data_IF_635995803842
#
_entry.id   IF_635995803842
#
_cell.length_a   1.000
_cell.length_b   1.000
_cell.length_c   1.000
_cell.angle_alpha   90.00
_cell.angle_beta   90.00
_cell.angle_gamma   90.00
#
_symmetry.space_group_name_H-M   'P 1'
#
loop_
_entity.id
_entity.type
_entity.pdbx_description
1 polymer ?
#
# COMPACT_ATOMS: atom_id res chain seq x y z
N UNK A 1 13.81 -13.38 -4.89
CA UNK A 1 14.09 -14.28 -5.24
C UNK A 1 15.51 -15.47 -5.06
N UNK A 2 16.30 -15.03 -5.28
CA UNK A 2 17.85 -15.23 -5.13
C UNK A 2 18.40 -15.51 -3.91
N UNK A 3 17.64 -14.54 -3.09
CA UNK A 3 18.15 -14.44 -1.53
C UNK A 3 17.63 -15.73 -1.04
N UNK A 4 16.10 -16.24 -1.35
CA UNK A 4 15.21 -17.23 -0.70
C UNK A 4 16.05 -18.20 -1.23
N UNK A 5 16.68 -18.69 -2.71
CA UNK A 5 16.58 -19.51 -3.51
C UNK A 5 17.61 -20.69 -2.95
N UNK A 6 18.70 -20.48 -2.10
CA UNK A 6 20.02 -20.85 -1.41
C UNK A 6 18.82 -22.03 -0.39
N UNK A 7 18.81 -20.93 0.92
CA UNK A 7 18.27 -21.65 1.62
C UNK A 7 16.97 -22.63 1.58
N UNK A 8 15.97 -22.50 0.68
CA UNK A 8 14.24 -23.61 0.56
C UNK A 8 15.51 -24.15 -0.84
N UNK A 9 15.86 -25.09 -1.33
CA UNK A 9 17.11 -25.71 -2.17
C UNK A 9 17.25 -26.26 -1.43
N UNK A 10 18.42 -26.02 -0.24
CA UNK A 10 18.28 -26.73 0.68
C UNK A 10 17.62 -27.45 1.76
N UNK A 11 16.91 -26.77 2.15
CA UNK A 11 15.03 -27.04 3.02
C UNK A 11 14.96 -28.46 2.00
N UNK A 12 14.50 -27.83 0.83
CA UNK A 12 13.97 -29.08 -0.16
C UNK A 12 15.10 -30.30 -0.38
N UNK A 13 16.08 -30.29 -0.38
CA UNK A 13 17.17 -31.77 -0.38
C UNK A 13 16.58 -32.31 1.10
N UNK A 14 15.91 -31.50 2.06
CA UNK A 14 15.98 -32.81 3.44
C UNK A 14 15.39 -33.83 2.97
N UNK A 15 14.20 -34.14 2.30
CA UNK A 15 13.23 -35.66 1.99
C UNK A 15 13.73 -36.16 0.75
N UNK A 16 14.43 -35.96 0.02
CA UNK A 16 15.16 -36.99 -0.37
C UNK A 16 16.65 -37.67 0.13
N UNK A 17 17.14 -36.75 0.79
CA UNK A 17 18.15 -37.30 1.66
C UNK A 17 17.33 -38.43 2.96
N UNK A 18 16.70 -38.23 3.26
CA UNK A 18 15.57 -38.46 4.05
C UNK A 18 15.23 -40.24 4.23
N UNK A 19 14.60 -39.82 2.56
CA UNK A 19 14.63 -41.25 2.09
C UNK A 19 15.80 -42.20 2.01
N UNK A 20 16.77 -41.66 1.35
CA UNK A 20 18.38 -42.28 1.01
C UNK A 20 18.55 -42.91 2.33
N UNK A 21 18.16 -42.39 3.50
CA UNK A 21 19.26 -42.71 4.52
C UNK A 21 18.35 -43.84 5.29
N UNK A 22 16.99 -44.04 5.13
CA UNK A 22 15.93 -44.68 5.64
C UNK A 22 15.77 -46.00 4.81
N UNK A 23 16.59 -45.90 3.54
CA UNK A 23 16.24 -47.06 2.83
C UNK A 23 17.09 -47.90 2.66
N UNK A 24 17.07 -49.23 3.47
CA UNK A 24 18.79 -49.82 3.49
C UNK A 24 18.17 -51.59 2.97
N UNK A 25 16.99 -51.76 2.52
CA UNK A 25 15.95 -52.81 2.35
C UNK A 25 15.25 -52.63 1.13
N UNK A 26 15.45 -53.32 0.33
CA UNK A 26 14.47 -52.77 -0.78
C UNK A 26 12.83 -53.24 -0.64
N UNK A 27 12.74 -54.65 0.58
CA UNK A 27 11.16 -55.04 0.43
C UNK A 27 10.42 -53.61 1.81
N UNK A 28 11.18 -53.24 2.83
CA UNK A 28 10.21 -52.47 3.10
C UNK A 28 10.17 -50.91 3.08
N UNK A 29 11.22 -50.98 1.74
CA UNK A 29 10.90 -49.45 0.95
C UNK A 29 9.39 -48.67 1.07
N UNK A 30 8.35 -48.83 0.29
CA UNK A 30 7.43 -48.61 0.31
C UNK A 30 6.78 -47.96 1.36
N UNK A 31 6.49 -48.77 2.55
CA UNK A 31 5.73 -47.91 4.07
C UNK A 31 6.79 -47.09 4.15
N UNK A 32 7.75 -46.89 4.48
CA UNK A 32 8.80 -46.26 5.00
C UNK A 32 8.62 -44.97 3.88
N UNK A 33 8.38 -45.03 2.51
CA UNK A 33 8.75 -44.37 1.76
C UNK A 33 7.03 -43.19 1.61
N UNK A 34 6.25 -43.56 1.84
CA UNK A 34 4.44 -43.41 2.27
C UNK A 34 4.21 -42.65 3.40
N UNK A 35 5.18 -43.38 4.32
CA UNK A 35 5.16 -42.57 5.60
C UNK A 35 5.99 -41.41 5.79
N UNK A 36 7.35 -41.06 5.22
CA UNK A 36 7.79 -40.24 4.84
C UNK A 36 7.01 -39.12 3.86
N UNK A 37 6.86 -39.00 3.19
CA UNK A 37 5.68 -38.32 2.61
C UNK A 37 4.54 -37.74 3.19
N UNK A 38 3.74 -38.50 4.12
CA UNK A 38 2.88 -38.48 4.43
C UNK A 38 3.05 -37.10 5.60
N UNK A 39 4.20 -37.53 6.37
CA UNK A 39 4.43 -36.54 7.38
C UNK A 39 5.15 -34.92 7.14
N UNK A 40 5.80 -35.27 5.51
CA UNK A 40 5.83 -33.72 4.97
C UNK A 40 4.77 -33.26 4.30
N UNK A 41 3.62 -33.96 3.90
CA UNK A 41 2.70 -33.26 3.16
C UNK A 41 1.94 -32.57 4.25
N UNK A 42 1.97 -33.64 5.37
CA UNK A 42 1.28 -32.59 7.04
C UNK A 42 2.12 -31.34 7.45
N UNK A 43 3.04 -31.78 7.63
CA UNK A 43 4.10 -30.46 7.83
C UNK A 43 4.24 -29.57 6.67
N UNK A 44 4.05 -29.73 5.41
CA UNK A 44 4.06 -28.23 4.55
C UNK A 44 2.61 -27.70 4.56
N UNK A 45 1.50 -28.40 5.00
CA UNK A 45 0.19 -27.45 5.46
C UNK A 45 0.11 -26.73 6.41
N UNK A 46 0.70 -27.62 7.84
CA UNK A 46 1.37 -26.26 8.80
C UNK A 46 2.16 -24.96 8.49
N UNK A 47 3.17 -25.86 7.73
CA UNK A 47 3.94 -24.49 7.14
C UNK A 47 3.18 -23.66 6.82
N UNK A 48 2.64 -23.57 5.49
CA UNK A 48 1.80 -22.59 4.28
C UNK A 48 0.86 -22.08 5.51
N UNK A 49 0.09 -22.87 6.70
CA UNK A 49 -0.86 -22.01 7.34
C UNK A 49 -0.19 -21.57 8.53
N UNK A 50 0.35 -21.49 9.09
CA UNK A 50 0.89 -21.22 10.42
C UNK A 50 1.54 -19.94 10.37
N UNK A 51 2.45 -19.92 9.47
CA UNK A 51 3.15 -18.53 9.51
C UNK A 51 2.08 -17.83 8.64
N UNK A 52 1.15 -17.85 8.07
CA UNK A 52 0.48 -16.27 7.25
C UNK A 52 -0.75 -16.41 8.30
N UNK A 53 -1.76 -16.93 8.78
CA UNK A 53 -2.78 -17.17 9.56
C UNK A 53 -2.34 -16.66 11.00
N UNK A 54 -1.33 -16.90 11.33
CA UNK A 54 -1.05 -16.68 13.02
C UNK A 54 0.24 -15.97 13.20
N UNK A 55 1.33 -16.61 13.13
CA UNK A 55 2.64 -16.36 13.32
C UNK A 55 2.71 -14.51 12.97
N UNK A 56 2.79 -14.17 11.36
CA UNK A 56 3.27 -13.33 10.75
C UNK A 56 2.18 -12.18 11.58
N UNK A 57 0.99 -12.34 11.66
CA UNK A 57 -0.60 -11.53 11.99
C UNK A 57 -0.05 -11.40 13.58
N UNK A 58 0.06 -12.31 14.39
CA UNK A 58 0.75 -11.91 15.95
C UNK A 58 1.97 -11.33 15.95
N UNK A 59 3.13 -11.91 15.69
CA UNK A 59 4.34 -11.55 16.13
C UNK A 59 5.48 -10.54 15.02
N UNK A 60 4.98 -10.30 13.68
CA UNK A 60 5.36 -9.74 12.80
C UNK A 60 5.90 -11.16 11.57
N UNK A 61 6.74 -10.17 10.46
CA UNK A 61 7.44 -11.13 9.70
C UNK A 61 8.97 -11.77 10.01
N UNK A 62 9.44 -10.68 10.65
CA UNK A 62 10.93 -10.70 10.90
C UNK A 62 10.61 -11.91 12.19
N UNK A 63 10.50 -11.91 13.44
CA UNK A 63 10.55 -12.72 14.17
C UNK A 63 9.71 -14.39 13.76
N UNK A 64 8.80 -14.28 12.71
CA UNK A 64 8.04 -15.46 12.09
C UNK A 64 9.76 -15.95 11.61
N UNK A 65 10.43 -15.44 11.26
CA UNK A 65 11.61 -16.09 10.23
C UNK A 65 12.49 -16.51 11.34
N UNK A 66 12.92 -15.80 12.36
CA UNK A 66 13.74 -15.91 13.52
C UNK A 66 12.93 -17.44 14.35
N UNK A 67 11.49 -17.38 14.65
CA UNK A 67 11.29 -18.36 15.29
C UNK A 67 11.48 -19.49 14.64
N UNK A 68 11.56 -19.67 12.97
CA UNK A 68 11.54 -20.79 12.37
C UNK A 68 12.92 -21.12 12.05
N UNK A 69 14.01 -20.62 12.24
CA UNK A 69 15.55 -20.21 11.61
C UNK A 69 15.74 -21.29 13.46
N UNK A 70 15.16 -20.58 14.48
CA UNK A 70 15.43 -21.06 16.14
C UNK A 70 15.32 -22.52 15.78
N UNK A 71 13.90 -23.01 15.48
CA UNK A 71 13.22 -24.40 15.36
C UNK A 71 14.06 -25.53 14.29
N UNK A 72 14.30 -25.16 13.01
CA UNK A 72 15.11 -25.66 12.25
C UNK A 72 16.91 -26.06 13.25
N UNK A 73 17.29 -24.82 13.77
CA UNK A 73 18.57 -24.58 14.27
C UNK A 73 18.43 -26.02 15.28
N UNK A 74 17.53 -25.53 16.20
CA UNK A 74 17.33 -27.09 17.51
C UNK A 74 16.97 -28.25 17.02
N UNK A 75 16.54 -28.62 15.60
CA UNK A 75 16.21 -29.90 15.25
C UNK A 75 17.45 -30.41 14.91
N UNK A 76 18.69 -29.52 14.44
CA UNK A 76 19.68 -29.92 13.98
C UNK A 76 20.75 -30.21 14.91
N UNK A 77 20.52 -29.58 15.75
CA UNK A 77 21.54 -29.65 17.20
C UNK A 77 21.26 -30.77 17.77
N UNK A 78 19.38 -31.58 18.11
CA UNK A 78 18.87 -32.78 18.28
C UNK A 78 20.00 -33.97 17.40
N UNK A 79 19.34 -33.67 16.81
CA UNK A 79 20.06 -35.01 15.36
C UNK A 79 21.64 -34.59 16.16
N UNK A 80 22.77 -33.87 15.67
CA UNK A 80 24.24 -34.19 15.68
C UNK A 80 24.38 -34.09 17.24
N UNK A 81 23.35 -33.61 17.94
CA UNK A 81 23.83 -34.17 19.57
C UNK A 81 23.67 -35.99 19.61
N UNK A 82 22.42 -36.51 19.23
CA UNK A 82 21.88 -37.63 19.22
C UNK A 82 23.08 -38.67 18.17
N UNK A 83 23.54 -38.11 17.45
CA UNK A 83 25.13 -39.12 16.49
C UNK A 83 25.94 -38.84 17.12
N UNK A 84 26.27 -38.67 18.50
CA UNK A 84 27.63 -38.12 19.22
C UNK A 84 28.35 -39.98 19.20
N UNK A 85 29.06 -40.51 18.41
CA UNK A 85 29.59 -41.45 19.37
C UNK A 85 30.20 -41.60 20.84
N UNK A 86 29.51 -42.38 21.63
CA UNK A 86 29.94 -42.36 23.02
C UNK A 86 31.41 -42.53 23.37
N UNK A 87 31.88 -41.68 23.85
CA UNK A 87 33.15 -41.52 24.14
C UNK A 87 33.89 -42.65 24.50
N UNK A 88 34.46 -44.10 23.44
CA UNK A 88 35.08 -45.04 24.07
C UNK A 88 36.11 -45.34 22.94
N UNK A 89 36.90 -44.33 22.10
CA UNK A 89 37.75 -44.58 21.16
C UNK A 89 38.96 -43.32 21.07
N UNK A 90 39.76 -43.63 20.69
CA UNK A 90 41.31 -42.80 20.52
C UNK A 90 40.69 -41.88 19.59
N UNK A 91 41.34 -41.01 20.69
CA UNK A 91 41.78 -39.33 19.80
C UNK A 91 42.41 -39.22 18.46
N UNK A 92 41.36 -38.84 17.80
CA UNK A 92 41.94 -37.84 16.41
C UNK A 92 41.73 -36.65 16.54
N UNK A 93 42.74 -35.62 15.60
CA UNK A 93 42.28 -34.88 16.16
C UNK A 93 41.47 -33.49 15.98
N UNK A 94 41.28 -32.82 17.06
CA UNK A 94 40.45 -31.86 17.33
C UNK A 94 39.62 -31.04 16.33
N UNK A 95 39.15 -31.87 15.10
CA UNK A 95 37.69 -31.01 14.32
C UNK A 95 36.85 -29.84 15.40
N UNK A 96 36.45 -29.05 15.06
CA UNK A 96 35.75 -27.93 15.70
C UNK A 96 34.13 -29.03 15.99
N UNK A 97 33.91 -28.75 17.19
CA UNK A 97 32.66 -30.20 17.28
C UNK A 97 31.31 -29.28 16.51
N UNK A 98 30.76 -29.94 15.75
CA UNK A 98 29.88 -29.43 15.11
C UNK A 98 28.38 -28.71 15.91
N UNK A 99 28.34 -29.51 16.32
CA UNK A 99 27.36 -29.41 17.76
C UNK A 99 27.70 -28.17 18.83
N UNK A 100 29.06 -28.02 19.35
CA UNK A 100 29.40 -26.65 19.85
C UNK A 100 28.59 -25.46 18.89
N UNK A 101 29.26 -25.53 17.37
CA UNK A 101 29.20 -24.33 16.74
C UNK A 101 27.60 -24.32 16.49
N UNK A 102 26.61 -24.96 16.52
CA UNK A 102 25.52 -25.05 16.08
C UNK A 102 24.38 -24.60 17.99
N UNK A 103 25.34 -24.79 18.93
CA UNK A 103 25.05 -23.93 19.55
C UNK A 103 25.45 -23.23 19.92
N UNK A 104 26.51 -22.69 19.51
CA UNK A 104 27.13 -21.03 19.58
C UNK A 104 26.29 -20.29 18.48
N UNK A 105 25.75 -20.72 17.37
CA UNK A 105 24.54 -19.90 16.40
C UNK A 105 23.03 -19.60 17.39
N UNK A 106 22.60 -20.46 18.34
CA UNK A 106 21.33 -20.27 18.78
C UNK A 106 21.49 -18.72 19.82
N UNK A 107 22.73 -18.50 20.27
CA UNK A 107 22.80 -17.28 20.98
C UNK A 107 22.96 -16.35 20.09
N UNK A 108 23.30 -16.18 19.02
CA UNK A 108 23.19 -14.36 18.17
C UNK A 108 21.93 -14.31 17.58
N UNK A 109 21.20 -15.56 17.44
CA UNK A 109 19.67 -16.12 16.79
C UNK A 109 18.76 -15.49 18.24
N UNK A 110 18.72 -16.35 19.44
CA UNK A 110 18.28 -15.23 20.26
C UNK A 110 18.55 -14.29 20.76
N UNK A 111 19.60 -13.48 20.63
CA UNK A 111 19.46 -12.35 21.03
C UNK A 111 18.94 -11.33 19.67
N UNK A 112 19.11 -11.60 18.91
CA UNK A 112 18.28 -11.26 17.69
C UNK A 112 16.38 -11.20 17.95
N UNK A 113 16.17 -11.96 18.43
CA UNK A 113 14.78 -11.72 19.33
C UNK A 113 14.69 -11.07 20.28
N UNK A 114 15.51 -10.92 20.69
CA UNK A 114 15.45 -9.64 22.10
C UNK A 114 16.20 -8.67 22.05
N UNK A 115 17.39 -8.61 20.66
CA UNK A 115 17.92 -6.91 20.93
C UNK A 115 17.13 -6.22 20.22
N UNK A 116 17.44 -4.97 20.43
CA UNK A 116 17.42 -3.66 20.00
C UNK A 116 17.26 -3.40 18.59
N UNK A 117 15.76 -3.30 17.93
CA UNK A 117 15.66 -3.71 16.73
C UNK A 117 16.10 -2.08 16.42
N UNK A 118 16.53 -2.07 15.73
CA UNK A 118 17.13 -0.23 14.39
C UNK A 118 16.17 -0.72 13.52
N UNK A 119 15.62 0.39 12.68
CA UNK A 119 15.21 0.15 11.44
C UNK A 119 15.29 -0.89 10.77
N UNK A 120 14.19 -1.20 10.08
CA UNK A 120 13.54 -2.52 9.40
C UNK A 120 14.36 -1.80 7.87
N UNK A 121 13.87 -0.63 7.38
CA UNK A 121 14.43 0.11 6.30
C UNK A 121 14.62 1.48 6.49
N UNK A 122 15.76 2.24 6.17
CA UNK A 122 16.03 3.38 6.28
C UNK A 122 14.99 4.03 6.38
N UNK A 123 14.15 5.22 7.07
CA UNK A 123 13.26 6.26 7.09
C UNK A 123 13.76 7.07 5.89
N UNK A 124 13.07 7.16 4.45
CA UNK A 124 13.67 7.79 3.38
C UNK A 124 12.26 8.91 2.92
N UNK A 125 12.29 9.74 3.78
CA UNK A 125 10.94 10.64 3.60
C UNK A 125 10.96 11.47 2.32
N UNK A 126 10.54 12.40 2.26
CA UNK A 126 10.77 13.34 1.12
C UNK A 126 11.79 13.81 0.52
N UNK A 127 12.48 13.93 0.09
CA UNK A 127 14.09 14.55 -0.10
C UNK A 127 15.31 13.61 -0.05
N UNK A 128 14.90 12.27 0.27
CA UNK A 128 16.21 11.09 0.55
C UNK A 128 16.14 11.10 2.06
N UNK A 129 15.60 11.54 2.83
CA UNK A 129 15.88 11.55 4.29
C UNK A 129 14.76 11.47 4.69
N UNK A 130 14.85 11.36 6.62
CA UNK A 130 14.03 11.77 7.64
C UNK A 130 14.44 11.21 8.95
N UNK A 131 13.76 11.55 10.26
CA UNK A 131 13.98 10.83 10.94
C UNK A 131 12.68 10.13 11.63
N UNK A 132 12.92 8.93 11.31
CA UNK A 132 12.25 7.90 11.76
C UNK A 132 11.66 7.76 13.00
N UNK A 133 9.70 8.23 13.32
CA UNK A 133 9.25 8.01 14.51
C UNK A 133 8.89 6.85 15.38
N UNK A 134 8.12 6.28 13.90
CA UNK A 134 7.59 4.96 14.11
C UNK A 134 7.90 4.12 13.13
N UNK A 135 7.88 2.92 13.14
CA UNK A 135 6.99 2.01 11.97
C UNK A 135 6.29 0.70 12.81
N UNK A 136 5.63 0.38 12.13
CA UNK A 136 4.27 -1.36 12.56
C UNK A 136 4.37 -2.01 11.40
N UNK A 137 3.62 -3.16 11.34
CA UNK A 137 3.91 -4.49 10.68
C UNK A 137 1.68 -4.42 10.60
N UNK A 138 0.99 -4.31 9.77
CA UNK A 138 -0.35 -4.74 9.55
C UNK A 138 -0.57 -5.89 8.89
N UNK A 139 -1.49 -6.42 8.56
CA UNK A 139 -2.03 -7.23 8.05
C UNK A 139 -2.17 -6.92 6.29
N UNK A 140 -1.96 -5.56 6.13
CA UNK A 140 -1.99 -4.84 5.15
C UNK A 140 -0.80 -4.54 4.46
N UNK A 141 -0.14 -3.77 5.24
CA UNK A 141 1.26 -2.42 5.03
C UNK A 141 2.12 -2.74 6.64
N UNK A 142 3.61 -2.83 5.68
CA UNK A 142 4.36 -2.52 6.58
C UNK A 142 4.56 -0.34 6.53
N UNK A 143 3.97 -0.16 7.77
CA UNK A 143 3.84 1.08 7.86
C UNK A 143 5.14 1.94 8.63
N UNK A 144 5.64 3.13 8.08
CA UNK A 144 6.59 4.46 8.94
C UNK A 144 5.97 5.34 8.70
N UNK A 145 6.34 5.91 10.02
CA UNK A 145 5.74 7.55 10.54
C UNK A 145 7.27 7.92 10.62
N UNK A 146 7.49 9.32 9.42
CA UNK A 146 8.69 9.37 9.11
C UNK A 146 8.78 11.23 9.59
N UNK A 147 9.50 11.52 10.41
CA UNK A 147 9.72 13.03 10.16
C UNK A 147 10.99 14.09 9.04
N UNK A 148 10.05 14.85 8.32
CA UNK A 148 10.82 15.77 7.39
C UNK A 148 10.79 17.15 7.65
N UNK A 149 11.66 17.69 8.27
CA UNK A 149 11.81 19.22 8.89
C UNK A 149 10.19 19.17 9.97
N UNK A 150 9.59 19.99 9.27
CA UNK A 150 7.98 20.28 10.02
C UNK A 150 6.59 19.28 9.69
N UNK A 151 7.02 18.41 8.47
CA UNK A 151 6.33 17.46 8.03
C UNK A 151 6.16 16.22 8.35
N UNK A 152 5.17 15.86 9.17
CA UNK A 152 5.10 14.29 9.31
C UNK A 152 4.55 13.58 8.17
N UNK A 153 5.09 12.87 7.65
CA UNK A 153 5.19 11.81 6.79
C UNK A 153 4.45 10.49 6.70
N UNK A 154 3.30 9.70 6.09
CA UNK A 154 3.16 8.01 6.27
C UNK A 154 3.99 7.88 4.94
N UNK A 155 4.62 6.78 5.48
CA UNK A 155 5.19 5.81 4.51
C UNK A 155 4.80 4.17 4.37
N UNK A 156 5.12 3.92 3.35
CA UNK A 156 3.87 2.45 3.16
C UNK A 156 5.24 1.18 2.31
N UNK A 157 5.20 0.21 2.64
CA UNK A 157 5.69 -0.44 2.29
C UNK A 157 7.03 -0.75 1.60
N UNK A 158 7.79 -0.38 0.54
CA UNK A 158 8.89 -0.32 -0.14
C UNK A 158 9.42 1.85 0.02
N UNK A 159 8.15 2.24 0.65
CA UNK A 159 8.53 3.64 0.98
C UNK A 159 9.02 4.58 -0.21
N UNK A 160 8.31 4.00 -1.75
CA UNK A 160 8.55 5.05 -2.80
C UNK A 160 7.46 5.95 -3.00
N UNK A 161 6.64 5.62 -2.16
CA UNK A 161 5.48 7.40 -1.91
C UNK A 161 5.27 7.69 -0.51
N UNK A 162 5.26 9.14 -0.51
CA UNK A 162 4.23 9.90 0.75
C UNK A 162 2.94 9.18 0.40
N UNK A 163 2.31 8.64 1.43
CA UNK A 163 0.90 8.57 1.39
C UNK A 163 0.09 9.31 2.32
N UNK A 164 0.77 10.00 3.36
CA UNK A 164 0.16 11.28 3.92
C UNK A 164 0.97 12.51 4.49
N UNK A 165 0.72 13.49 4.60
CA UNK A 165 1.30 14.84 5.17
C UNK A 165 0.37 15.19 5.82
N UNK A 166 1.15 15.19 7.30
CA UNK A 166 0.80 16.41 8.45
C UNK A 166 1.60 17.53 8.45
N UNK A 167 0.96 18.55 8.37
CA UNK A 167 2.43 19.62 8.86
C UNK A 167 1.75 20.85 9.97
N UNK A 168 2.04 21.02 10.98
CA UNK A 168 1.25 21.66 12.28
C UNK A 168 0.94 23.37 11.62
N UNK A 169 2.24 24.05 10.85
CA UNK A 169 1.93 25.44 10.31
C UNK A 169 1.05 25.62 9.29
N UNK A 170 1.19 24.50 8.47
CA UNK A 170 0.29 25.01 6.77
C UNK A 170 -0.84 23.89 7.00
N UNK A 171 -1.84 23.87 5.80
CA UNK A 171 -2.71 23.31 5.86
C UNK A 171 -2.48 22.55 4.31
N UNK A 172 -2.36 23.57 3.63
CA UNK A 172 -1.61 23.17 2.10
C UNK A 172 -0.45 22.28 2.05
N UNK A 173 -0.28 21.12 1.82
CA UNK A 173 0.95 19.84 1.32
C UNK A 173 1.75 20.10 0.38
N UNK A 174 1.04 20.96 -0.89
CA UNK A 174 1.54 21.30 -2.43
C UNK A 174 1.54 20.07 -3.10
N UNK A 175 1.17 19.14 -2.22
CA UNK A 175 0.86 17.82 -3.09
C UNK A 175 -0.04 17.61 -3.73
N UNK A 176 -0.33 16.74 -4.19
CA UNK A 176 -2.01 16.04 -4.82
C UNK A 176 -3.32 15.69 -4.30
N UNK A 177 -2.52 15.65 -2.89
CA UNK A 177 -4.80 15.99 -1.83
C UNK A 177 -4.96 17.49 -2.15
N UNK A 178 -3.85 18.52 -2.17
CA UNK A 178 -4.82 20.05 -2.47
C UNK A 178 -5.61 20.13 -3.41
N UNK A 179 -5.41 19.53 -4.37
CA UNK A 179 -6.23 19.24 -5.76
C UNK A 179 -7.49 18.97 -5.66
N UNK A 180 -7.80 18.02 -4.83
CA UNK A 180 -9.23 17.58 -4.20
C UNK A 180 -10.12 19.00 -3.60
N UNK A 181 -9.50 19.39 -3.66
CA UNK A 181 -10.16 20.95 -2.74
C UNK A 181 -10.68 21.57 -3.91
N UNK A 182 -10.11 21.49 -5.12
CA UNK A 182 -10.67 22.11 -6.26
C UNK A 182 -11.43 21.54 -7.17
N UNK A 183 -12.13 20.23 -7.14
CA UNK A 183 -12.36 19.54 -8.14
C UNK A 183 -14.16 19.81 -8.50
N UNK A 184 -14.57 20.24 -7.14
CA UNK A 184 -15.76 20.98 -7.10
C UNK A 184 -16.54 22.15 -8.43
N UNK A 185 -15.09 22.75 -8.15
CA UNK A 185 -15.52 23.87 -9.25
C UNK A 185 -15.17 23.76 -10.78
N UNK A 186 -15.28 22.25 -10.58
CA UNK A 186 -15.61 22.03 -12.57
C UNK A 186 -17.13 21.94 -12.88
N UNK A 187 -17.84 21.88 -12.32
CA UNK A 187 -19.21 21.99 -12.08
C UNK A 187 -19.71 23.34 -12.68
N UNK A 188 -21.11 23.36 -12.91
CA UNK A 188 -21.47 24.55 -13.63
C UNK A 188 -21.42 25.67 -12.99
N UNK A 189 -20.91 27.02 -13.71
CA UNK A 189 -20.55 28.35 -12.73
C UNK A 189 -22.27 28.99 -12.82
N UNK A 190 -22.47 29.97 -11.54
CA UNK A 190 -21.85 29.78 -10.30
C UNK A 190 -21.73 28.98 -9.46
N UNK A 191 -19.96 28.22 -9.23
CA UNK A 191 -19.84 27.40 -7.81
C UNK A 191 -19.34 27.65 -6.88
N UNK A 192 -20.07 27.59 -5.61
CA UNK A 192 -19.26 27.98 -4.54
C UNK A 192 -19.41 27.26 -2.95
N UNK A 193 -18.25 27.44 -2.43
CA UNK A 193 -17.89 25.74 -1.36
C UNK A 193 -18.86 25.73 -0.53
N UNK A 194 -20.23 26.57 -0.54
CA UNK A 194 -21.41 26.10 0.25
C UNK A 194 -22.48 25.19 -0.54
N UNK A 195 -21.76 24.82 -1.49
CA UNK A 195 -22.52 23.62 -2.19
C UNK A 195 -21.86 22.02 -1.80
N UNK A 196 -20.66 22.55 -1.16
CA UNK A 196 -20.32 21.05 -1.12
C UNK A 196 -20.94 20.64 0.86
N UNK A 197 -21.82 19.92 0.28
CA UNK A 197 -22.01 19.61 2.44
C UNK A 197 -21.39 17.84 2.67
N UNK A 198 -21.03 16.73 1.79
CA UNK A 198 -20.93 15.69 2.56
C UNK A 198 -20.09 15.18 1.02
N UNK A 199 -18.64 14.78 1.77
CA UNK A 199 -17.36 13.97 0.97
C UNK A 199 -17.39 12.95 1.71
N UNK A 200 -16.82 12.10 0.77
CA UNK A 200 -16.67 10.70 0.69
C UNK A 200 -15.56 10.20 0.37
N UNK A 201 -14.48 9.68 1.35
CA UNK A 201 -12.74 9.43 0.99
C UNK A 201 -12.44 8.23 1.46
N UNK A 202 -12.27 7.70 -0.16
CA UNK A 202 -12.19 6.43 -0.52
C UNK A 202 -10.02 6.17 -0.47
N UNK A 203 -9.36 5.62 0.68
CA UNK A 203 -7.90 5.70 1.23
C UNK A 203 -8.19 6.78 1.75
N UNK A 204 -8.44 6.60 3.39
CA UNK A 204 -7.88 7.98 4.41
C UNK A 204 -6.50 8.32 4.21
N UNK A 205 -5.90 7.14 4.23
CA UNK A 205 -4.32 7.15 4.45
C UNK A 205 -4.60 8.14 5.98
N UNK A 206 -3.31 8.99 6.75
CA UNK A 206 -3.76 9.69 7.84
C UNK A 206 -4.33 11.00 7.81
N UNK A 207 -5.39 11.48 7.07
CA UNK A 207 -6.19 12.38 7.16
C UNK A 207 -6.23 13.71 6.60
N UNK A 208 -4.93 13.53 5.66
CA UNK A 208 -4.42 14.74 4.99
C UNK A 208 -5.70 15.55 4.05
N UNK A 209 -6.37 14.75 3.34
CA UNK A 209 -7.66 15.23 2.10
C UNK A 209 -8.73 15.72 3.46
N UNK A 210 -8.84 14.69 4.96
CA UNK A 210 -10.26 15.49 5.69
C UNK A 210 -9.74 16.79 6.05
N UNK A 211 -8.10 17.18 7.09
CA UNK A 211 -7.73 18.12 7.05
C UNK A 211 -8.40 19.35 6.48
N UNK A 212 -7.77 19.26 5.44
CA UNK A 212 -7.89 20.24 4.15
C UNK A 212 -9.15 21.07 4.07
N UNK A 213 -10.17 19.72 3.82
CA UNK A 213 -11.72 19.78 3.70
C UNK A 213 -12.29 20.71 4.53
N UNK A 214 -12.02 20.16 5.88
CA UNK A 214 -12.41 21.10 7.29
C UNK A 214 -11.94 22.83 7.24
N UNK A 215 -10.86 23.27 6.88
CA UNK A 215 -9.94 24.19 6.67
C UNK A 215 -10.51 24.78 5.95
N UNK A 216 -10.71 24.45 4.56
CA UNK A 216 -11.35 25.30 3.18
C UNK A 216 -12.90 25.23 3.47
N UNK A 217 -13.58 24.28 3.67
CA UNK A 217 -15.17 24.28 3.17
C UNK A 217 -15.46 24.40 5.04
N UNK A 218 -15.23 24.70 6.05
CA UNK A 218 -15.44 24.45 7.29
C UNK A 218 -16.15 22.91 7.53
N UNK A 219 -17.27 23.01 8.40
CA UNK A 219 -17.84 21.55 9.16
C UNK A 219 -18.76 20.91 7.77
N UNK A 220 -18.41 20.43 7.01
CA UNK A 220 -18.53 19.69 5.66
C UNK A 220 -18.83 18.19 6.06
N UNK A 221 -19.34 17.54 6.47
CA UNK A 221 -19.40 15.92 6.90
C UNK A 221 -18.71 15.35 6.00
N UNK A 222 -17.47 14.82 6.87
CA UNK A 222 -16.69 13.72 5.86
C UNK A 222 -16.69 12.09 6.79
N UNK A 223 -17.16 11.09 5.75
CA UNK A 223 -17.01 9.79 5.54
C UNK A 223 -15.65 9.20 5.42
N UNK A 224 -14.51 8.80 6.16
CA UNK A 224 -12.59 8.43 5.57
C UNK A 224 -12.86 7.17 5.67
N UNK A 225 -12.08 6.20 4.80
CA UNK A 225 -12.60 5.06 4.59
C UNK A 225 -11.43 4.42 4.68
N UNK A 226 -10.71 3.56 5.92
CA UNK A 226 -9.25 3.39 5.35
C UNK A 226 -9.62 1.87 6.15
N UNK A 227 -8.75 0.63 5.15
CA UNK A 227 -8.79 -0.42 5.24
C UNK A 227 -8.06 -0.97 6.08
N UNK A 228 -6.76 -0.25 6.85
CA UNK A 228 -5.80 -0.53 7.47
C UNK A 228 -6.17 0.18 9.09
N UNK A 229 -6.58 -0.42 10.02
CA UNK A 229 -7.23 0.57 11.32
C UNK A 229 -5.85 0.46 12.14
N UNK A 230 -4.68 0.32 11.63
CA UNK A 230 -3.00 1.00 12.11
C UNK A 230 -2.59 1.96 11.56
N UNK A 231 -3.04 2.09 10.49
CA UNK A 231 -2.76 3.66 9.99
C UNK A 231 -3.91 4.69 10.82
N UNK A 232 -4.93 4.55 11.04
CA UNK A 232 -5.68 4.73 11.64
C UNK A 232 -5.31 4.99 13.09
N UNK A 233 -5.02 4.75 13.66
CA UNK A 233 -4.42 4.36 15.06
C UNK A 233 -3.32 5.43 15.10
N UNK A 234 -2.54 5.33 13.74
CA UNK A 234 -1.13 6.16 14.07
C UNK A 234 -1.69 7.42 13.42
N UNK A 235 -2.55 8.16 12.60
CA UNK A 235 -2.82 8.93 11.86
C UNK A 235 -3.51 9.87 13.29
N UNK A 236 -4.41 9.26 14.11
CA UNK A 236 -4.51 10.26 15.28
C UNK A 236 -3.77 10.46 16.48
N UNK A 237 -2.69 9.38 16.41
CA UNK A 237 -1.35 9.98 17.38
C UNK A 237 -0.16 10.99 16.65
N UNK A 238 0.05 10.30 15.76
CA UNK A 238 1.48 11.32 14.97
C UNK A 238 0.86 12.68 14.10
N UNK A 239 -0.54 12.58 13.37
CA UNK A 239 -0.84 13.55 12.51
C UNK A 239 -2.06 14.40 12.60
N UNK A 240 -2.13 14.00 13.86
CA UNK A 240 -3.68 14.51 14.97
C UNK A 240 -4.64 14.56 14.17
N UNK A 241 -5.36 13.62 13.59
CA UNK A 241 -6.41 13.44 12.43
C UNK A 241 -7.20 13.60 13.44
N UNK A 242 -8.46 14.60 14.07
CA UNK A 242 -9.19 14.89 15.12
C UNK A 242 -10.12 15.53 14.88
N UNK A 243 -10.38 15.82 13.13
CA UNK A 243 -11.74 17.00 12.56
C UNK A 243 -12.36 16.06 13.32
N UNK A 244 -13.74 17.28 13.95
CA UNK A 244 -14.91 17.37 14.58
C UNK A 244 -15.78 16.61 13.66
N UNK A 245 -16.06 16.70 12.57
CA UNK A 245 -16.58 16.68 11.00
C UNK A 245 -16.11 15.43 10.70
N UNK A 246 -15.62 14.57 10.89
CA UNK A 246 -14.93 13.19 10.42
C UNK A 246 -15.30 11.87 11.24
N UNK A 247 -16.14 11.60 10.09
CA UNK A 247 -16.12 10.27 10.92
C UNK A 247 -15.40 8.74 9.84
N UNK A 248 -14.61 8.33 10.63
CA UNK A 248 -13.62 7.12 10.10
C UNK A 248 -14.12 5.73 10.21
N UNK A 249 -13.99 5.39 9.10
CA UNK A 249 -14.69 3.80 8.60
C UNK A 249 -13.54 2.93 8.49
N UNK A 250 -13.23 1.84 9.25
CA UNK A 250 -12.28 1.08 9.15
C UNK A 250 -12.80 -0.13 8.06
N UNK A 251 -12.38 -0.31 6.80
CA UNK A 251 -13.41 -1.25 6.02
C UNK A 251 -12.99 -1.06 4.26
N UNK A 252 -13.34 -2.22 3.62
CA UNK A 252 -12.62 -1.77 2.56
C UNK A 252 -13.55 -0.68 1.67
N UNK A 253 -12.85 -0.02 0.17
CA UNK A 253 -13.44 0.98 0.49
C UNK A 253 -14.61 0.94 -0.76
N UNK A 254 -14.47 -0.51 -1.54
CA UNK A 254 -15.46 -0.96 -2.56
C UNK A 254 -16.52 -1.35 -1.69
N UNK A 255 -16.17 -2.22 -0.82
CA UNK A 255 -17.56 -2.63 0.26
C UNK A 255 -18.49 -1.79 0.94
N UNK A 256 -17.95 -0.48 1.62
CA UNK A 256 -18.31 0.17 2.09
C UNK A 256 -19.17 1.14 1.11
N UNK A 257 -18.58 1.40 -0.06
CA UNK A 257 -19.69 1.99 -1.17
C UNK A 257 -21.01 0.92 -1.61
N UNK A 258 -20.78 -0.13 -1.92
CA UNK A 258 -21.79 -1.05 -1.74
C UNK A 258 -22.43 -1.33 -0.54
N UNK A 259 -22.40 -1.30 -0.24
CA UNK A 259 -23.87 -1.00 1.52
C UNK A 259 -23.99 -0.12 1.92
N UNK A 260 -23.29 1.69 1.99
CA UNK A 260 -23.65 2.71 2.33
C UNK A 260 -25.09 3.54 1.35
N UNK A 261 -25.48 4.29 1.93
CA UNK A 261 -27.04 4.84 1.38
C UNK A 261 -26.62 6.17 0.80
N UNK A 262 -25.61 6.60 1.70
CA UNK A 262 -25.04 8.13 1.38
C UNK A 262 -25.07 8.69 0.29
N UNK A 263 -24.89 9.54 -0.04
CA UNK A 263 -24.50 10.36 -1.45
C UNK A 263 -23.81 11.39 -1.18
N UNK A 264 -22.87 12.34 -1.90
CA UNK A 264 -21.60 12.95 -1.88
C UNK A 264 -21.62 13.79 -2.66
N UNK A 265 -20.99 15.28 -2.43
CA UNK A 265 -20.99 16.07 -3.56
C UNK A 265 -19.81 15.98 -3.91
N UNK A 266 -18.67 14.99 -3.34
CA UNK A 266 -17.37 14.48 -3.94
C UNK A 266 -17.09 13.58 -3.63
N UNK A 267 -16.39 12.18 -3.79
CA UNK A 267 -15.91 11.22 -3.68
C UNK A 267 -14.69 10.97 -3.92
N UNK A 268 -13.72 11.47 -3.39
CA UNK A 268 -12.30 11.71 -3.22
C UNK A 268 -11.53 9.94 -2.89
N UNK A 269 -10.86 9.22 -3.95
CA UNK A 269 -10.34 8.28 -4.28
C UNK A 269 -8.92 7.91 -4.15
N UNK A 270 -7.75 7.95 -3.19
CA UNK A 270 -6.90 8.45 -2.91
C UNK A 270 -6.24 6.87 -2.45
N UNK A 271 -6.35 5.82 -2.70
CA UNK A 271 -6.13 4.08 -2.46
C UNK A 271 -4.74 3.71 -3.32
N UNK A 272 -3.86 3.51 -2.44
CA UNK A 272 -2.68 2.84 -2.99
C UNK A 272 -2.41 1.50 -1.94
N UNK A 273 -1.88 0.51 -3.13
CA UNK A 273 -1.35 -1.01 -2.45
C UNK A 273 0.39 -0.53 -3.30
N UNK A 274 1.00 -0.14 -2.97
CA UNK A 274 2.28 0.66 -3.93
C UNK A 274 2.72 -0.63 -4.27
N UNK A 275 3.47 -0.34 -5.50
CA UNK A 275 3.47 0.25 -6.53
C UNK A 275 2.09 0.33 -7.21
N UNK A 276 0.80 0.13 -7.05
CA UNK A 276 -0.40 -0.43 -7.85
C UNK A 276 -1.83 0.17 -7.12
N UNK A 277 -2.54 0.89 -7.85
CA UNK A 277 -3.95 1.23 -7.19
C UNK A 277 -4.66 -0.21 -7.24
N UNK A 278 -5.47 -0.54 -6.78
CA UNK A 278 -6.03 -1.73 -6.29
C UNK A 278 -6.78 -2.20 -7.23
N UNK A 279 -6.61 -2.89 -8.13
CA UNK A 279 -7.48 -3.57 -9.54
C UNK A 279 -9.41 -3.00 -9.69
N UNK A 280 -9.74 -3.38 -8.24
CA UNK A 280 -11.29 -3.28 -8.24
C UNK A 280 -11.60 -2.32 -8.36
N UNK A 281 -10.94 -1.05 -7.74
CA UNK A 281 -11.02 0.36 -7.70
C UNK A 281 -10.76 1.19 -9.02
N UNK A 282 -10.40 0.51 -10.01
CA UNK A 282 -9.88 1.15 -11.66
C UNK A 282 -11.12 0.85 -12.62
N UNK A 283 -11.93 -0.33 -12.05
CA UNK A 283 -13.29 -0.46 -13.31
C UNK A 283 -14.30 0.11 -13.28
N UNK A 284 -15.09 -0.15 -14.80
CA UNK A 284 -15.54 0.61 -15.51
C UNK A 284 -16.97 0.66 -14.25
N UNK A 285 -17.82 -0.68 -13.34
CA UNK A 285 -18.22 -1.48 -12.57
C UNK A 285 -17.98 -0.20 -10.92
N UNK A 286 -16.88 -0.06 -10.60
CA UNK A 286 -16.72 0.66 -9.75
C UNK A 286 -16.90 2.01 -9.86
N UNK A 287 -16.51 2.68 -10.73
CA UNK A 287 -16.84 4.16 -11.31
C UNK A 287 -18.64 4.11 -11.86
N UNK A 288 -19.22 3.05 -12.12
CA UNK A 288 -20.72 3.41 -12.22
C UNK A 288 -21.23 3.28 -10.34
N UNK A 289 -20.64 1.86 -9.42
CA UNK A 289 -21.17 2.52 -8.10
C UNK A 289 -20.69 3.90 -7.65
N UNK A 290 -19.47 4.39 -7.71
CA UNK A 290 -19.38 5.61 -7.47
C UNK A 290 -20.51 6.85 -7.93
N UNK A 291 -20.43 6.74 -9.47
CA UNK A 291 -21.18 7.82 -10.02
C UNK A 291 -22.57 7.28 -9.19
N UNK A 292 -23.11 6.16 -9.05
CA UNK A 292 -24.62 6.34 -7.76
C UNK A 292 -24.81 7.13 -6.90
N UNK A 293 -23.75 6.63 -6.41
CA UNK A 293 -23.51 8.13 -4.83
C UNK A 293 -23.29 9.13 -4.69
N UNK A 294 -22.76 9.93 -5.96
CA UNK A 294 -22.59 11.15 -6.26
C UNK A 294 -24.03 11.77 -5.94
N UNK A 295 -24.46 13.11 -5.66
CA UNK A 295 -25.19 13.93 -6.35
C UNK A 295 -25.33 14.37 -7.48
N UNK A 296 -26.58 15.32 -7.76
CA UNK A 296 -26.67 15.92 -9.49
C UNK A 296 -25.37 16.45 -9.52
N UNK A 297 -24.77 17.13 -8.85
CA UNK A 297 -23.43 17.91 -8.68
C UNK A 297 -22.16 17.64 -8.38
N UNK A 298 -22.07 16.14 -8.40
CA UNK A 298 -21.13 15.94 -7.38
C UNK A 298 -20.04 15.54 -8.21
N UNK A 299 -18.99 14.82 -7.72
CA UNK A 299 -17.53 14.78 -8.42
C UNK A 299 -16.91 13.60 -8.11
N UNK A 300 -16.71 12.67 -8.75
CA UNK A 300 -15.25 11.84 -8.29
C UNK A 300 -14.24 12.37 -8.73
N UNK A 301 -12.88 11.94 -7.69
CA UNK A 301 -11.62 12.65 -7.90
C UNK A 301 -10.71 11.07 -7.70
N UNK A 302 -9.92 10.94 -8.45
CA UNK A 302 -8.81 9.84 -8.39
C UNK A 302 -7.41 9.74 -8.30
N UNK A 303 -6.59 9.96 -7.61
CA UNK A 303 -5.32 10.24 -7.35
C UNK A 303 -4.65 9.12 -8.28
N UNK A 304 -3.75 9.30 -9.31
CA UNK A 304 -3.47 8.20 -9.83
C UNK A 304 -1.89 8.58 -9.74
N UNK A 305 -0.98 8.03 -9.57
CA UNK A 305 0.49 7.55 -9.66
C UNK A 305 1.10 7.80 -11.11
N UNK A 306 2.06 8.45 -11.64
CA UNK A 306 2.68 8.27 -12.72
C UNK A 306 4.19 8.87 -12.89
N UNK A 307 5.05 8.56 -14.21
CA UNK A 307 6.50 9.30 -14.11
C UNK A 307 6.39 10.49 -14.77
N UNK A 308 7.47 10.68 -14.97
CA UNK A 308 7.67 11.90 -15.60
C UNK A 308 7.12 12.63 -16.87
N UNK A 309 7.15 10.79 -17.31
CA UNK A 309 6.66 11.03 -19.13
C UNK A 309 5.79 10.02 -19.21
N UNK A 310 5.55 9.12 -18.62
CA UNK A 310 4.25 7.82 -18.67
C UNK A 310 3.52 8.54 -18.48
N UNK A 311 2.05 8.30 -19.12
CA UNK A 311 0.88 8.80 -18.05
C UNK A 311 -0.04 7.36 -18.64
N UNK A 312 0.55 6.28 -19.13
CA UNK A 312 -0.44 5.28 -19.55
C UNK A 312 -1.78 5.00 -18.43
N UNK A 313 -1.14 5.01 -17.15
CA UNK A 313 -2.29 4.71 -16.12
C UNK A 313 -3.12 5.21 -16.32
N UNK A 314 -2.67 6.79 -16.16
CA UNK A 314 -3.50 8.19 -15.83
C UNK A 314 -4.93 8.31 -17.01
N UNK A 315 -4.18 7.82 -18.41
CA UNK A 315 -4.55 7.84 -19.45
C UNK A 315 -5.93 6.52 -19.49
N UNK A 316 -5.26 5.31 -19.05
CA UNK A 316 -6.20 4.21 -19.19
C UNK A 316 -7.14 4.82 -17.47
N UNK A 317 -7.11 5.46 -16.97
CA UNK A 317 -8.12 5.08 -15.79
C UNK A 317 -9.21 6.80 -16.44
N UNK A 318 -8.42 7.50 -16.63
CA UNK A 318 -9.27 9.07 -17.61
C UNK A 318 -10.57 8.28 -18.56
N UNK A 319 -9.75 7.27 -19.48
CA UNK A 319 -10.57 6.60 -20.67
C UNK A 319 -11.71 5.83 -20.19
N UNK A 320 -11.34 4.66 -19.26
CA UNK A 320 -12.55 3.78 -18.27
C UNK A 320 -13.40 4.81 -17.65
N UNK A 321 -12.99 5.82 -16.77
CA UNK A 321 -13.86 6.60 -16.20
C UNK A 321 -14.92 7.54 -16.95
N UNK A 322 -14.75 7.80 -18.22
CA UNK A 322 -14.72 8.29 -18.84
C UNK A 322 -16.16 7.87 -19.98
N UNK A 323 -16.47 6.25 -19.98
CA UNK A 323 -16.91 5.46 -20.21
C UNK A 323 -18.31 6.03 -19.38
N UNK A 324 -18.28 6.18 -18.23
CA UNK A 324 -19.66 6.02 -17.16
C UNK A 324 -19.41 7.72 -16.57
N UNK A 325 -18.69 8.56 -16.74
CA UNK A 325 -19.25 9.98 -16.78
C UNK A 325 -19.02 10.68 -17.85
N UNK A 326 -19.89 11.42 -18.17
CA UNK A 326 -19.82 12.61 -19.52
C UNK A 326 -18.74 13.70 -19.70
N UNK A 327 -18.12 13.93 -18.59
CA UNK A 327 -17.05 15.07 -18.44
C UNK A 327 -15.91 14.32 -17.84
N UNK A 328 -15.01 14.03 -18.22
CA UNK A 328 -13.52 13.17 -17.60
C UNK A 328 -11.97 14.74 -17.99
N UNK A 329 -11.84 15.24 -16.53
CA UNK A 329 -10.80 16.06 -16.53
C UNK A 329 -8.93 15.48 -16.01
N UNK A 330 -8.50 16.21 -16.66
CA UNK A 330 -7.23 15.33 -15.75
C UNK A 330 -6.47 16.92 -15.28
N UNK A 331 -5.55 16.68 -14.15
CA UNK A 331 -4.66 18.22 -13.63
C UNK A 331 -4.06 16.90 -13.35
N UNK A 332 -2.14 17.31 -13.71
CA UNK A 332 -1.16 17.13 -13.33
C UNK A 332 -0.23 17.77 -12.11
N UNK A 333 -0.36 17.13 -11.19
CA UNK A 333 0.19 17.60 -9.83
C UNK A 333 1.81 18.28 -10.42
N UNK A 334 2.15 19.03 -9.23
CA UNK A 334 3.80 19.93 -9.17
C UNK A 334 4.63 18.76 -8.35
N UNK A 335 3.84 18.02 -7.29
CA UNK A 335 4.90 17.15 -6.57
C UNK A 335 4.33 16.05 -6.79
N UNK A 336 5.17 15.12 -6.15
CA UNK A 336 4.92 13.56 -6.42
C UNK A 336 4.88 12.51 -7.62
N UNK A 337 4.94 13.75 -8.38
CA UNK A 337 4.28 13.02 -10.09
C UNK A 337 3.76 11.64 -10.37
N UNK A 338 2.10 12.62 -9.67
CA UNK A 338 0.65 12.33 -9.75
C UNK A 338 0.05 13.05 -10.75
N UNK A 339 -1.23 12.65 -10.98
CA UNK A 339 -2.42 13.42 -11.95
C UNK A 339 -3.37 12.71 -11.12
N UNK A 340 -4.56 13.80 -11.05
CA UNK A 340 -5.60 13.66 -10.82
C UNK A 340 -6.67 13.74 -11.65
N UNK A 341 -7.71 12.59 -11.97
CA UNK A 341 -8.55 12.06 -12.77
C UNK A 341 -10.37 12.60 -12.40
N UNK A 342 -10.29 13.52 -12.52
CA UNK A 342 -11.74 14.27 -12.09
C UNK A 342 -12.93 13.71 -13.24
N UNK A 343 -14.31 13.70 -12.44
CA UNK A 343 -15.30 12.87 -13.79
C UNK A 343 -16.32 13.68 -13.00
N UNK A 344 -17.19 14.28 -13.62
CA UNK A 344 -18.31 15.24 -13.07
C UNK A 344 -19.74 14.76 -13.32
N UNK A 345 -20.28 14.30 -12.51
CA UNK A 345 -22.04 14.20 -12.92
C UNK A 345 -22.80 14.75 -13.53
N UNK A 346 -22.60 16.10 -13.10
CA UNK A 346 -23.69 16.76 -14.46
C UNK A 346 -22.79 17.30 -15.38
N UNK A 347 -23.39 17.39 -16.82
CA UNK A 347 -22.32 17.81 -17.83
C UNK A 347 -21.98 19.05 -17.94
N UNK A 348 -20.58 19.18 -18.09
CA UNK A 348 -19.35 20.53 -17.65
C UNK A 348 -18.51 20.45 -18.88
N UNK A 349 -18.61 21.60 -18.85
CA UNK A 349 -16.72 22.22 -19.52
C UNK A 349 -15.37 22.65 -19.24
N UNK A 350 -14.39 22.44 -19.83
CA UNK A 350 -13.39 23.07 -18.86
C UNK A 350 -13.63 24.57 -18.30
N UNK A 351 -14.44 25.50 -19.56
CA UNK A 351 -14.57 26.94 -19.10
C UNK A 351 -14.93 27.07 -18.40
N UNK A 352 -15.77 26.00 -17.06
CA UNK A 352 -16.42 26.52 -15.82
C UNK A 352 -15.68 26.46 -14.79
N UNK A 353 -14.75 25.81 -15.39
CA UNK A 353 -13.60 25.94 -14.30
C UNK A 353 -12.81 26.93 -14.15
N UNK A 354 -12.37 27.75 -15.13
CA UNK A 354 -11.44 28.77 -15.27
C UNK A 354 -12.71 30.03 -14.86
N UNK A 355 -13.83 29.98 -15.22
CA UNK A 355 -14.96 30.83 -14.82
C UNK A 355 -15.47 30.66 -13.22
N UNK A 356 -15.44 29.91 -12.74
CA UNK A 356 -15.24 29.66 -11.18
C UNK A 356 -14.31 29.73 -10.18
N UNK A 357 -13.10 29.73 -11.18
CA UNK A 357 -11.72 30.04 -10.52
C UNK A 357 -11.27 31.64 -10.39
N UNK A 358 -11.94 32.40 -11.52
CA UNK A 358 -12.24 33.76 -11.19
C UNK A 358 -13.28 34.53 -10.44
N UNK A 359 -13.83 33.88 -9.89
CA UNK A 359 -14.68 33.62 -8.80
C UNK A 359 -14.57 33.17 -7.40
N UNK A 360 -13.16 32.80 -7.18
CA UNK A 360 -12.78 32.01 -6.05
C UNK A 360 -12.28 33.24 -5.11
N UNK A 361 -12.82 33.45 -3.77
CA UNK A 361 -12.37 34.38 -2.70
C UNK A 361 -11.56 33.74 -1.60
N UNK A 362 -11.58 32.31 -1.16
CA UNK A 362 -10.58 31.90 -0.45
C UNK A 362 -9.67 31.92 -0.72
N UNK A 363 -8.33 31.93 -0.49
CA UNK A 363 -6.89 32.29 -0.62
C UNK A 363 -6.33 31.16 -0.90
N UNK A 364 -6.80 29.49 -0.22
CA UNK A 364 -6.14 28.57 -0.47
C UNK A 364 -6.68 27.89 -2.15
N UNK A 365 -8.03 28.06 -1.70
CA UNK A 365 -8.32 27.36 -3.22
C UNK A 365 -7.76 28.42 -4.15
N UNK A 366 -7.63 29.46 -4.01
CA UNK A 366 -6.87 30.51 -5.16
C UNK A 366 -5.95 30.00 -5.76
N UNK A 367 -5.21 29.47 -4.85
CA UNK A 367 -3.70 29.27 -5.12
C UNK A 367 -3.67 28.00 -5.53
N UNK A 368 -4.26 27.21 -5.38
CA UNK A 368 -4.35 25.95 -6.12
C UNK A 368 -5.03 25.71 -7.93
N UNK A 369 -5.85 26.42 -7.40
CA UNK A 369 -6.43 26.54 -8.78
C UNK A 369 -5.65 27.68 -10.22
N UNK A 370 -4.81 28.50 -9.52
CA UNK A 370 -4.23 29.50 -10.64
C UNK A 370 -2.99 28.38 -10.83
N UNK A 371 -2.32 27.38 -9.56
CA UNK A 371 -1.39 27.39 -9.90
C UNK A 371 -1.39 25.79 -10.98
N UNK A 372 -3.23 25.43 -11.05
CA UNK A 372 -3.76 24.47 -11.98
C UNK A 372 -3.26 24.97 -13.20
N UNK A 373 -4.11 26.04 -13.22
CA UNK A 373 -4.01 26.52 -14.45
C UNK A 373 -2.69 26.86 -15.29
N UNK A 374 -1.84 27.40 -14.52
CA UNK A 374 -0.59 27.31 -14.61
C UNK A 374 0.12 26.63 -15.28
N UNK A 375 0.53 25.25 -14.19
CA UNK A 375 1.72 24.31 -14.51
C UNK A 375 0.69 23.04 -14.17
N UNK A 376 -0.48 22.79 -14.29
CA UNK A 376 -1.54 21.89 -13.69
C UNK A 376 -1.82 21.38 -15.43
N UNK A 377 -1.43 21.24 -16.59
CA UNK A 377 -1.43 21.19 -17.79
C UNK A 377 -2.67 20.62 -17.81
N UNK A 378 -4.03 21.06 -17.75
CA UNK A 378 -5.49 20.68 -17.57
C UNK A 378 -6.15 20.31 -18.84
N UNK A 379 -6.59 19.02 -18.94
CA UNK A 379 -7.17 19.26 -19.91
C UNK A 379 -8.38 18.09 -19.58
N UNK A 380 -9.25 18.21 -20.97
CA UNK A 380 -10.46 16.82 -20.88
C UNK A 380 -9.99 15.58 -21.70
N UNK A 381 -10.88 14.78 -21.05
CA UNK A 381 -10.47 13.03 -21.82
C UNK A 381 -11.39 13.38 -22.53
N UNK A 382 -11.59 12.93 -23.89
CA UNK A 382 -12.57 12.67 -25.18
C UNK A 382 -12.73 11.50 -25.45
N UNK A 383 -11.80 10.57 -25.06
CA UNK A 383 -11.69 9.09 -25.58
C UNK A 383 -12.43 8.43 -24.32
N UNK A 384 -13.32 7.56 -24.44
CA UNK A 384 -13.48 6.38 -24.08
C UNK A 384 -13.32 4.98 -24.17
N UNK A 385 -12.19 4.67 -24.47
CA UNK A 385 -12.01 3.21 -24.46
C UNK A 385 -11.58 2.47 -22.96
N UNK A 386 -12.48 1.60 -23.30
CA UNK A 386 -12.34 0.96 -21.34
C UNK A 386 -11.35 -0.24 -21.67
N UNK A 387 -10.47 0.19 -20.57
CA UNK A 387 -9.20 -0.54 -20.31
C UNK A 387 -9.43 -1.62 -19.11
N UNK A 388 -10.23 -1.26 -18.40
CA UNK A 388 -10.54 -1.98 -16.89
C UNK A 388 -11.94 -2.63 -16.53
N UNK A 389 -12.48 -3.55 -16.62
CA UNK A 389 -13.39 -4.25 -16.14
C UNK A 389 -13.17 -5.01 -15.06
N UNK A 390 -14.20 -5.40 -14.27
CA UNK A 390 -14.58 -6.86 -13.17
C UNK A 390 -13.38 -8.26 -13.83
N UNK A 391 -14.16 -8.24 -14.99
CA UNK A 391 -13.61 -9.46 -15.12
C UNK A 391 -12.05 -9.38 -15.88
N UNK A 392 -11.97 -7.83 -16.30
CA UNK A 392 -10.44 -7.89 -17.02
C UNK A 392 -9.90 -6.26 -16.40
N UNK A 393 -8.80 -6.42 -15.61
CA UNK A 393 -8.15 -5.40 -15.23
C UNK A 393 -7.04 -5.41 -15.12
N UNK A 394 -6.07 -5.39 -15.76
CA UNK A 394 -4.22 -5.75 -15.54
C UNK A 394 -3.25 -4.70 -15.68
N UNK A 395 -3.98 -3.92 -14.00
CA UNK A 395 -3.29 -2.90 -13.42
C UNK A 395 -1.70 -3.15 -12.94
N UNK A 396 -1.70 -4.34 -12.47
CA UNK A 396 -0.19 -4.95 -12.23
C UNK A 396 0.67 -4.63 -13.73
N UNK A 397 0.35 -5.27 -14.99
CA UNK A 397 1.01 -5.74 -15.82
C UNK A 397 1.23 -3.92 -16.92
N UNK A 398 -0.20 -3.39 -16.46
CA UNK A 398 0.22 -2.32 -17.26
C UNK A 398 1.14 -0.84 -16.17
N UNK A 399 1.10 -1.30 -14.78
CA UNK A 399 2.47 -0.62 -14.09
C UNK A 399 3.67 -0.96 -14.28
N UNK A 400 3.64 -2.55 -14.70
CA UNK A 400 4.84 -3.03 -14.89
C UNK A 400 6.12 -2.68 -15.50
N UNK A 401 5.10 -2.42 -16.96
CA UNK A 401 5.78 -2.56 -18.30
C UNK A 401 6.16 -0.92 -17.75
N UNK A 402 5.48 0.06 -17.41
CA UNK A 402 5.87 1.38 -17.03
C UNK A 402 7.24 1.51 -16.35
N UNK A 403 7.20 0.84 -15.24
CA UNK A 403 8.60 0.34 -14.68
C UNK A 403 10.00 -0.66 -15.62
N UNK A 404 9.28 -1.37 -16.13
CA UNK A 404 10.25 -1.89 -17.05
C UNK A 404 11.17 -0.59 -18.26
N UNK A 405 9.93 0.02 -18.50
CA UNK A 405 10.16 1.48 -19.86
C UNK A 405 11.10 2.23 -18.73
N UNK A 406 11.03 2.80 -17.77
CA UNK A 406 11.22 3.57 -16.94
C UNK A 406 12.86 3.55 -16.89
N UNK A 407 13.07 2.06 -16.29
CA UNK A 407 14.21 1.40 -16.56
C UNK A 407 15.54 1.06 -17.75
N UNK A 408 14.89 0.82 -19.48
CA UNK A 408 14.98 0.83 -20.11
C UNK A 408 16.02 2.20 -20.97
N UNK A 409 14.62 2.86 -20.41
CA UNK A 409 15.01 4.28 -21.02
C UNK A 409 16.09 5.23 -20.01
N UNK A 410 16.28 4.55 -19.51
CA UNK A 410 17.76 5.61 -18.48
C UNK A 410 16.34 6.21 -17.82
N UNK A 411 16.45 6.59 -16.54
CA UNK A 411 15.71 7.48 -15.52
C UNK A 411 16.58 8.47 -15.65
N UNK A 412 16.18 9.78 -16.24
CA UNK A 412 16.55 10.77 -15.62
C UNK A 412 16.67 11.92 -14.74
#
# INVERSE_FOLDING_TARGET
ILLFAVPMILLGCVSPFAIRLSVEQVIRSGRTAGQLYAISTAGSIFGTFLPVLWLIPTIGTYRTFIVFAISLLFVSIIGLVALRPWKGGPSHPRRPDKSLLSILLLIPMGLALIGPQGAIKPPSGSSGGGALVTERESPYNYIQVVRVGDETQLLLNEGLGVHSIYNPNRVLTQGPWDYFLIAPFFNNAPFTTSQVRKVGIIGLGAGTIPREFSAVYGPVAIDGVEIDGTIVDLAQHYFHMNEPNLHVIVEDGRYFLQTTKQHYDVIGIDAYQQPYVPFQLTTTEFFHEVRSHLTPTGVAVVNAGRSCCDFRLVEALAQTMRSTFANVYIIDSQRFENSLVIGTNARTSLSNFYTNTARMTNPALKSIAYASIAYGHIREEKTSNVYFTDDRAPVEQLIDQIIFDALRNGAK
#
